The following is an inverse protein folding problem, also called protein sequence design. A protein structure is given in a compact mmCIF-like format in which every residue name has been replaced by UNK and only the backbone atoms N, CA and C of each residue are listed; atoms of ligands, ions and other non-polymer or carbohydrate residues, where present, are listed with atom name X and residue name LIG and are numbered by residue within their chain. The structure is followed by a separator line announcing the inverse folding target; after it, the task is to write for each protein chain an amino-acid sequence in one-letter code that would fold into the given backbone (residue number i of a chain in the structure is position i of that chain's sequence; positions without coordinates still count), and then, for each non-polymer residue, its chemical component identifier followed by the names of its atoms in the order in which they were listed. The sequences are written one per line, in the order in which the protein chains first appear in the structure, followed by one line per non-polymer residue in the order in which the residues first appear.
data_IF_657186721119
#
_entry.id   IF_657186721119
#
_cell.length_a   1.000
_cell.length_b   1.000
_cell.length_c   1.000
_cell.angle_alpha   90.00
_cell.angle_beta   90.00
_cell.angle_gamma   90.00
#
_symmetry.space_group_name_H-M   'P 1'
#
loop_
_entity.id
_entity.type
_entity.pdbx_description
1 polymer ?
#
# COMPACT_ATOMS: atom_id res chain seq x y z
N UNK A 1 -30.73 -6.86 -6.66
CA UNK A 1 -29.80 -5.20 -7.22
C UNK A 1 -30.63 -4.48 -8.42
N UNK A 2 -31.04 -3.12 -8.55
CA UNK A 2 -32.10 -3.28 -9.67
C UNK A 2 -31.27 -2.79 -10.70
N UNK A 3 -32.15 -3.08 -11.82
CA UNK A 3 -31.27 -2.50 -13.13
C UNK A 3 -32.05 -1.99 -14.11
N UNK A 4 -31.44 -0.95 -15.04
CA UNK A 4 -32.52 0.08 -15.57
C UNK A 4 -31.72 -0.23 -17.07
N UNK A 5 -32.83 -0.50 -18.23
CA UNK A 5 -31.74 -0.38 -19.33
C UNK A 5 -32.09 0.95 -20.05
N UNK A 6 -30.66 0.97 -20.81
CA UNK A 6 -30.91 2.54 -21.77
C UNK A 6 -31.23 2.35 -23.19
N UNK A 7 -31.78 3.52 -23.66
CA UNK A 7 -32.65 2.96 -24.79
C UNK A 7 -32.05 2.59 -25.92
N UNK A 8 -30.73 2.28 -25.61
CA UNK A 8 -29.27 1.58 -26.65
C UNK A 8 -29.58 0.03 -26.17
N UNK A 9 -30.37 -0.24 -25.17
CA UNK A 9 -30.39 -1.61 -24.78
C UNK A 9 -29.55 -2.00 -23.89
N UNK A 10 -28.50 -1.39 -23.42
CA UNK A 10 -27.66 -1.44 -22.20
C UNK A 10 -28.04 -1.35 -20.78
N UNK A 11 -27.91 -2.44 -20.63
CA UNK A 11 -27.87 -2.91 -18.97
C UNK A 11 -27.10 -2.47 -17.98
N UNK A 12 -27.63 -1.21 -17.08
CA UNK A 12 -26.94 -0.14 -16.23
C UNK A 12 -27.69 -0.44 -14.86
N UNK A 13 -26.60 -0.96 -13.87
CA UNK A 13 -27.14 -1.32 -12.50
C UNK A 13 -27.24 -0.18 -11.81
N UNK A 14 -28.35 -0.14 -11.19
CA UNK A 14 -28.92 0.90 -10.39
C UNK A 14 -29.29 0.40 -9.14
N UNK A 15 -28.63 1.60 -8.33
CA UNK A 15 -29.34 1.60 -6.46
C UNK A 15 -30.22 2.35 -6.73
N UNK A 16 -31.72 2.02 -6.09
CA UNK A 16 -33.01 2.73 -6.07
C UNK A 16 -33.02 3.63 -4.26
N UNK A 17 -32.74 4.54 -4.05
CA UNK A 17 -32.23 5.56 -3.24
C UNK A 17 -33.69 6.36 -2.70
N UNK A 18 -34.27 6.12 -1.89
CA UNK A 18 -35.34 7.01 -1.16
C UNK A 18 -35.33 8.10 -0.65
N UNK A 19 -34.87 9.37 -1.06
CA UNK A 19 -34.51 10.39 -0.52
C UNK A 19 -35.65 11.63 -0.57
N UNK A 20 -36.55 11.01 -0.12
CA UNK A 20 -37.70 12.25 0.86
C UNK A 20 -38.98 11.27 0.77
N UNK A 21 -39.97 12.76 1.15
CA UNK A 21 -39.74 13.61 1.65
C UNK A 21 -39.09 14.38 2.87
N UNK A 22 -38.39 15.24 3.40
CA UNK A 22 -37.37 15.69 4.24
C UNK A 22 -38.04 16.62 4.64
N UNK A 23 -38.31 16.90 6.32
CA UNK A 23 -38.91 18.36 6.42
C UNK A 23 -37.76 18.81 7.82
N UNK A 24 -38.25 20.37 7.06
CA UNK A 24 -37.10 21.53 8.08
C UNK A 24 -37.71 21.47 9.55
N UNK A 25 -37.23 20.73 10.80
CA UNK A 25 -37.68 20.78 11.89
C UNK A 25 -36.93 21.80 12.88
N UNK A 26 -35.94 22.61 12.68
CA UNK A 26 -35.55 23.49 13.37
C UNK A 26 -34.61 24.69 12.16
N UNK A 27 -34.37 25.56 12.99
CA UNK A 27 -33.19 26.82 11.88
C UNK A 27 -32.16 27.00 13.50
N UNK A 28 -31.10 26.99 13.06
CA UNK A 28 -29.96 27.41 14.40
C UNK A 28 -29.54 29.12 13.49
N UNK A 29 -29.49 29.77 14.85
CA UNK A 29 -29.02 30.87 14.44
C UNK A 29 -27.99 31.31 15.52
N UNK A 30 -27.21 32.63 14.71
CA UNK A 30 -26.11 33.09 15.69
C UNK A 30 -26.25 33.51 17.19
N UNK A 31 -27.41 33.98 17.14
CA UNK A 31 -27.84 34.91 18.36
C UNK A 31 -28.35 33.58 19.28
N UNK A 32 -28.95 32.52 18.88
CA UNK A 32 -29.72 32.01 19.81
C UNK A 32 -28.62 30.95 20.22
N UNK A 33 -28.03 30.07 19.19
CA UNK A 33 -27.49 28.63 19.14
C UNK A 33 -25.60 28.78 18.97
N UNK A 34 -24.97 30.13 18.67
CA UNK A 34 -24.14 29.96 17.93
C UNK A 34 -23.24 29.94 16.63
N UNK A 35 -23.95 29.50 15.73
CA UNK A 35 -24.06 28.91 14.36
C UNK A 35 -25.27 29.36 13.63
N UNK A 36 -25.32 28.67 12.46
CA UNK A 36 -26.29 29.13 11.29
C UNK A 36 -25.64 27.35 11.13
N UNK A 37 -27.30 26.88 11.41
CA UNK A 37 -27.64 25.39 10.32
C UNK A 37 -29.12 25.29 9.98
N UNK A 38 -29.21 24.32 9.17
CA UNK A 38 -31.03 23.99 9.27
C UNK A 38 -30.72 22.23 9.31
N UNK A 39 -31.69 22.36 10.10
CA UNK A 39 -32.17 20.74 10.84
C UNK A 39 -33.31 20.08 9.95
N UNK A 40 -32.97 19.13 9.23
CA UNK A 40 -33.65 18.00 8.47
C UNK A 40 -33.94 16.91 9.10
N UNK A 41 -35.28 16.61 9.01
CA UNK A 41 -35.78 15.01 9.35
C UNK A 41 -36.19 14.04 8.59
N UNK A 42 -36.08 12.92 8.56
CA UNK A 42 -36.29 11.76 7.31
C UNK A 42 -36.26 10.78 8.74
N UNK A 43 -37.35 9.89 7.43
CA UNK A 43 -38.59 8.37 7.74
C UNK A 43 -39.58 8.46 9.21
N UNK A 44 -40.32 8.27 8.52
CA UNK A 44 -41.59 8.10 9.93
C UNK A 44 -41.23 7.21 11.20
N UNK A 45 -41.86 7.94 12.33
CA UNK A 45 -41.80 7.49 13.36
C UNK A 45 -42.93 7.40 14.17
N UNK A 46 -43.82 5.91 14.70
CA UNK A 46 -44.38 6.06 15.54
C UNK A 46 -44.36 6.72 16.58
N UNK A 47 -45.80 7.47 17.03
CA UNK A 47 -45.55 8.68 18.14
C UNK A 47 -45.51 7.69 19.37
N UNK A 48 -45.26 6.44 19.69
CA UNK A 48 -45.63 5.41 21.17
C UNK A 48 -43.81 5.77 21.23
N UNK A 49 -43.61 5.10 20.29
CA UNK A 49 -42.32 5.20 20.54
C UNK A 49 -40.78 6.50 20.35
N UNK A 50 -41.57 7.39 20.39
CA UNK A 50 -41.12 8.76 20.45
C UNK A 50 -40.93 9.51 21.61
N UNK A 51 -39.93 9.79 22.09
CA UNK A 51 -39.87 10.69 23.58
C UNK A 51 -40.70 11.63 23.83
N UNK A 52 -41.48 12.55 25.00
CA UNK A 52 -41.71 13.35 25.32
C UNK A 52 -41.39 14.67 24.50
N UNK A 53 -40.40 15.08 24.68
CA UNK A 53 -39.16 16.37 24.55
C UNK A 53 -38.85 16.29 22.64
N UNK A 54 -38.98 15.02 22.12
CA UNK A 54 -39.04 15.21 20.28
C UNK A 54 -40.28 15.37 19.89
N UNK A 55 -41.23 15.26 20.73
CA UNK A 55 -43.06 15.05 20.58
C UNK A 55 -43.09 16.76 20.25
N UNK A 56 -42.55 17.32 21.57
CA UNK A 56 -42.48 19.01 21.16
C UNK A 56 -41.72 19.64 20.49
N UNK A 57 -40.63 19.17 19.98
CA UNK A 57 -39.84 19.74 18.88
C UNK A 57 -40.61 18.83 17.78
N UNK A 58 -40.77 18.07 17.32
CA UNK A 58 -41.86 18.41 15.75
C UNK A 58 -43.33 18.74 15.64
N UNK A 59 -43.73 19.13 17.03
CA UNK A 59 -45.00 19.91 16.87
C UNK A 59 -44.48 21.34 16.67
N UNK A 60 -43.73 22.06 17.81
CA UNK A 60 -42.79 23.31 16.84
C UNK A 60 -43.15 23.48 15.28
N UNK A 61 -42.74 22.13 14.16
CA UNK A 61 -42.56 22.30 13.19
C UNK A 61 -43.63 21.64 11.77
N UNK A 62 -44.89 21.32 13.20
CA UNK A 62 -46.38 20.59 12.62
C UNK A 62 -45.74 19.47 11.91
N UNK A 63 -45.21 18.71 12.47
CA UNK A 63 -45.25 17.64 11.87
C UNK A 63 -45.25 16.30 12.47
N UNK A 64 -44.70 14.58 11.60
CA UNK A 64 -44.90 13.56 12.17
C UNK A 64 -43.45 13.25 12.98
N UNK A 65 -43.85 12.25 14.00
CA UNK A 65 -42.67 12.41 14.36
C UNK A 65 -41.38 11.38 13.45
N UNK A 66 -40.35 12.01 13.55
CA UNK A 66 -39.29 11.49 12.09
C UNK A 66 -38.08 10.55 13.02
N UNK A 67 -37.48 10.19 12.61
CA UNK A 67 -36.31 8.69 13.30
C UNK A 67 -34.96 9.60 12.88
N UNK A 68 -34.97 10.19 11.86
CA UNK A 68 -33.87 10.66 11.47
C UNK A 68 -34.12 12.43 11.61
N UNK A 69 -32.95 12.69 12.22
CA UNK A 69 -32.52 14.33 12.63
C UNK A 69 -30.98 14.34 12.26
N UNK A 70 -30.48 15.36 10.95
CA UNK A 70 -29.44 15.49 10.68
C UNK A 70 -29.00 17.35 10.67
N UNK A 71 -28.02 18.05 10.77
CA UNK A 71 -28.07 19.46 10.78
C UNK A 71 -26.79 19.49 9.50
N UNK A 72 -27.48 20.55 8.83
CA UNK A 72 -26.58 20.80 7.81
C UNK A 72 -25.94 22.46 7.76
N UNK A 73 -24.67 22.70 8.27
CA UNK A 73 -24.29 23.48 8.55
C UNK A 73 -23.95 24.84 7.04
N UNK A 74 -24.16 24.04 6.12
CA UNK A 74 -24.09 24.64 4.23
C UNK A 74 -25.32 24.58 3.38
N UNK A 75 -26.25 25.31 3.52
CA UNK A 75 -27.01 25.38 2.54
C UNK A 75 -27.64 26.91 2.16
N UNK A 76 -27.48 26.82 0.84
CA UNK A 76 -27.72 28.01 0.09
C UNK A 76 -29.06 28.31 0.02
N UNK A 77 -29.67 27.66 0.37
CA UNK A 77 -31.22 28.15 0.17
C UNK A 77 -31.89 28.79 1.83
N UNK A 78 -32.39 29.78 1.81
CA UNK A 78 -33.06 30.58 2.77
C UNK A 78 -34.34 29.32 3.01
N UNK A 79 -34.27 28.22 3.77
CA UNK A 79 -35.74 27.54 3.92
C UNK A 79 -36.19 28.02 5.54
N UNK A 80 -37.94 28.03 5.43
CA UNK A 80 -38.08 28.38 6.84
C UNK A 80 -38.96 27.33 7.80
N UNK A 81 -39.49 27.04 8.73
CA UNK A 81 -39.41 26.27 9.50
C UNK A 81 -40.78 25.22 9.11
N UNK A 82 -40.90 23.94 9.08
CA UNK A 82 -41.93 23.70 8.54
C UNK A 82 -41.92 23.13 6.89
N UNK A 83 -40.65 23.65 5.72
CA UNK A 83 -40.52 23.32 4.70
C UNK A 83 -40.27 21.97 4.24
N UNK A 84 -40.65 21.77 3.16
CA UNK A 84 -40.39 20.47 2.53
C UNK A 84 -39.92 20.26 1.55
N UNK A 85 -38.90 19.67 2.28
CA UNK A 85 -37.18 18.94 0.73
C UNK A 85 -37.67 17.47 0.22
N UNK A 86 -37.97 18.23 -1.03
CA UNK A 86 -38.05 16.96 -2.56
C UNK A 86 -36.55 16.68 -3.06
N UNK A 87 -36.32 15.27 -4.11
CA UNK A 87 -35.80 14.83 -4.58
C UNK A 87 -35.29 15.79 -5.98
N UNK A 88 -36.72 16.69 -6.52
CA UNK A 88 -36.48 17.77 -7.60
C UNK A 88 -35.47 18.92 -7.42
N UNK A 89 -34.21 19.04 -5.70
CA UNK A 89 -32.94 19.69 -6.00
C UNK A 89 -32.15 19.06 -6.99
N UNK A 90 -32.10 18.19 -7.54
CA UNK A 90 -31.30 16.89 -8.21
C UNK A 90 -31.71 17.45 -9.50
N UNK A 91 -30.82 17.82 -10.68
CA UNK A 91 -30.92 17.63 -12.23
C UNK A 91 -30.79 16.07 -12.35
N UNK A 92 -31.06 15.77 -13.48
CA UNK A 92 -30.68 14.25 -14.40
C UNK A 92 -29.14 14.60 -14.75
N UNK A 93 -28.15 14.14 -14.57
CA UNK A 93 -26.48 14.11 -14.66
C UNK A 93 -25.87 14.93 -13.19
N UNK A 94 -26.29 14.84 -12.52
CA UNK A 94 -25.67 15.71 -11.27
C UNK A 94 -25.03 14.83 -10.30
N UNK A 95 -23.92 14.48 -9.78
CA UNK A 95 -22.59 13.69 -9.32
C UNK A 95 -23.15 14.00 -7.67
N UNK A 96 -23.81 12.88 -6.83
CA UNK A 96 -24.16 12.73 -5.85
C UNK A 96 -23.63 12.19 -4.76
N UNK A 97 -22.46 12.08 -3.91
CA UNK A 97 -22.03 11.89 -2.55
C UNK A 97 -22.48 10.97 -2.02
N UNK A 98 -23.16 9.49 -1.74
CA UNK A 98 -23.81 8.79 -0.78
C UNK A 98 -22.83 7.74 0.12
N UNK A 99 -23.08 8.66 0.96
CA UNK A 99 -22.31 8.15 2.51
C UNK A 99 -23.16 6.85 3.65
N UNK A 100 -22.88 5.45 3.28
CA UNK A 100 -23.65 4.44 3.96
C UNK A 100 -23.19 4.14 5.36
N UNK A 101 -23.80 4.44 6.36
CA UNK A 101 -23.03 3.94 7.97
C UNK A 101 -23.57 2.60 7.90
N UNK A 102 -22.09 1.64 7.63
CA UNK A 102 -22.52 0.06 7.83
C UNK A 102 -22.04 -0.34 8.97
N UNK A 103 -22.80 -1.04 10.16
CA UNK A 103 -22.43 -2.06 11.24
C UNK A 103 -21.40 -3.15 10.64
N UNK A 104 -20.59 -3.01 11.50
CA UNK A 104 -19.48 -4.00 11.72
C UNK A 104 -19.91 -5.31 12.00
N UNK A 105 -19.93 -6.06 11.06
CA UNK A 105 -20.64 -7.36 11.21
C UNK A 105 -19.97 -8.73 11.98
N UNK A 106 -18.90 -8.62 12.71
CA UNK A 106 -17.94 -9.52 13.56
C UNK A 106 -17.72 -10.71 13.04
N UNK A 107 -17.67 -11.85 14.39
CA UNK A 107 -18.12 -12.92 13.90
C UNK A 107 -19.39 -13.28 14.15
N UNK A 108 -20.01 -13.95 12.82
CA UNK A 108 -21.35 -14.63 12.63
C UNK A 108 -21.39 -15.91 12.22
N UNK A 109 -22.23 -16.37 13.11
CA UNK A 109 -22.59 -17.72 12.98
C UNK A 109 -23.38 -18.54 11.29
N UNK A 110 -23.34 -19.73 11.13
CA UNK A 110 -23.70 -19.86 9.94
C UNK A 110 -24.88 -19.49 9.12
N UNK A 111 -25.91 -19.66 9.58
CA UNK A 111 -27.25 -19.11 9.49
C UNK A 111 -27.18 -17.58 9.11
N UNK A 112 -26.20 -16.58 10.21
CA UNK A 112 -26.31 -15.24 9.50
C UNK A 112 -25.25 -15.23 8.59
N UNK A 113 -24.20 -16.05 8.00
CA UNK A 113 -23.38 -16.02 7.49
C UNK A 113 -23.38 -16.24 6.10
N UNK A 114 -23.76 -17.72 5.62
CA UNK A 114 -24.28 -17.96 4.63
C UNK A 114 -25.52 -18.19 4.04
N UNK A 115 -26.46 -18.21 4.86
CA UNK A 115 -28.17 -17.87 4.91
C UNK A 115 -28.74 -19.73 4.96
N UNK A 116 -27.77 -20.24 5.77
CA UNK A 116 -28.78 -21.88 6.29
C UNK A 116 -29.96 -21.77 7.12
N UNK A 117 -30.94 -22.79 6.80
CA UNK A 117 -31.87 -22.78 7.08
C UNK A 117 -32.12 -23.02 9.01
N UNK A 118 -30.86 -23.40 9.59
CA UNK A 118 -30.68 -23.98 11.01
C UNK A 118 -31.58 -25.42 10.66
N UNK A 119 -31.65 -25.96 12.18
CA UNK A 119 -31.96 -27.10 12.35
C UNK A 119 -33.24 -27.21 11.67
N UNK A 120 -33.78 -27.82 11.09
CA UNK A 120 -35.40 -27.69 10.86
C UNK A 120 -36.33 -28.49 11.96
N UNK A 121 -37.75 -27.42 11.83
CA UNK A 121 -38.56 -27.82 13.00
C UNK A 121 -38.41 -27.05 14.00
N UNK A 122 -39.06 -25.69 14.77
CA UNK A 122 -39.22 -25.95 16.08
C UNK A 122 -40.11 -27.16 17.18
N UNK A 123 -39.35 -28.31 17.15
CA UNK A 123 -40.38 -29.17 18.27
C UNK A 123 -40.06 -28.78 19.75
N UNK A 124 -41.00 -29.61 20.28
CA UNK A 124 -41.27 -28.90 21.91
C UNK A 124 -39.84 -30.05 22.51
N UNK A 125 -39.34 -29.35 22.73
CA UNK A 125 -37.65 -29.82 23.49
C UNK A 125 -36.52 -29.35 23.06
N UNK A 126 -36.49 -28.54 21.33
CA UNK A 126 -35.43 -27.85 21.13
C UNK A 126 -34.59 -26.39 21.30
N UNK A 127 -34.18 -26.50 22.61
CA UNK A 127 -33.83 -25.03 23.61
C UNK A 127 -32.68 -24.24 22.94
N UNK A 128 -31.63 -24.99 21.98
CA UNK A 128 -30.37 -24.07 22.10
C UNK A 128 -29.70 -24.55 20.50
N UNK A 129 -30.22 -25.48 19.80
CA UNK A 129 -29.34 -25.97 17.99
C UNK A 129 -30.11 -25.27 17.52
N UNK A 130 -31.29 -24.33 17.14
CA UNK A 130 -31.38 -23.55 16.01
C UNK A 130 -30.56 -22.97 15.08
N UNK A 131 -29.48 -22.40 15.20
CA UNK A 131 -28.69 -21.52 15.07
C UNK A 131 -27.01 -22.41 15.32
N UNK A 132 -27.49 -23.46 15.35
CA UNK A 132 -25.95 -24.14 16.32
C UNK A 132 -25.06 -24.51 14.44
N UNK A 133 -23.73 -24.17 14.60
CA UNK A 133 -23.29 -24.84 13.06
C UNK A 133 -23.37 -26.40 13.67
N UNK A 134 -23.93 -27.54 12.82
CA UNK A 134 -23.41 -28.49 12.50
C UNK A 134 -22.52 -29.34 12.81
N UNK A 135 -22.55 -30.75 13.49
CA UNK A 135 -21.47 -31.65 13.51
C UNK A 135 -20.31 -31.28 12.17
N UNK A 136 -18.69 -30.96 12.49
CA UNK A 136 -17.99 -31.21 11.29
C UNK A 136 -17.45 -32.42 11.49
N UNK A 137 -17.84 -33.06 10.37
CA UNK A 137 -17.38 -34.94 10.24
C UNK A 137 -16.37 -35.28 9.70
N UNK A 138 -15.20 -35.67 10.47
CA UNK A 138 -14.47 -36.98 10.07
C UNK A 138 -13.15 -37.57 11.02
N UNK A 139 -13.96 -38.15 12.35
CA UNK A 139 -12.86 -38.61 12.93
C UNK A 139 -11.36 -39.29 12.48
N UNK A 140 -11.87 -40.25 11.58
CA UNK A 140 -10.41 -40.85 11.08
C UNK A 140 -9.78 -40.44 10.00
N UNK A 141 -10.27 -39.65 9.28
CA UNK A 141 -9.33 -39.07 8.02
C UNK A 141 -10.03 -37.57 7.49
N UNK A 142 -9.76 -36.75 6.74
CA UNK A 142 -8.61 -36.17 7.46
C UNK A 142 -8.48 -35.19 8.77
N UNK A 143 -9.38 -35.83 9.65
CA UNK A 143 -9.03 -35.03 10.76
C UNK A 143 -9.07 -33.33 11.15
N UNK A 144 -9.70 -32.48 9.92
CA UNK A 144 -9.30 -31.58 9.75
C UNK A 144 -10.55 -30.69 9.07
N UNK A 145 -10.46 -29.37 8.95
CA UNK A 145 -12.12 -29.20 7.91
C UNK A 145 -10.88 -28.61 6.87
N UNK A 146 -11.77 -29.08 5.81
CA UNK A 146 -11.28 -28.44 4.51
C UNK A 146 -11.53 -27.33 4.18
N UNK A 147 -10.25 -27.02 3.24
CA UNK A 147 -10.66 -25.26 3.12
C UNK A 147 -12.02 -25.38 1.71
N UNK A 148 -12.32 -23.98 1.93
CA UNK A 148 -13.86 -23.82 1.61
C UNK A 148 -14.85 -24.10 1.87
N UNK A 149 -14.76 -24.72 3.59
CA UNK A 149 -16.38 -25.10 4.03
C UNK A 149 -16.70 -24.13 4.86
N UNK A 150 -17.82 -23.99 4.49
CA UNK A 150 -18.65 -22.91 4.62
C UNK A 150 -19.14 -22.79 5.95
N UNK A 151 -18.35 -22.56 6.71
CA UNK A 151 -18.73 -22.45 8.30
C UNK A 151 -18.66 -21.05 8.99
N UNK A 152 -19.23 -20.68 10.34
CA UNK A 152 -19.35 -19.69 11.14
C UNK A 152 -17.48 -19.00 11.30
N UNK A 153 -17.67 -17.65 11.35
CA UNK A 153 -16.01 -17.43 11.07
C UNK A 153 -16.52 -15.56 10.99
N UNK A 154 -15.23 -14.89 10.93
CA UNK A 154 -15.40 -13.45 11.01
C UNK A 154 -16.51 -13.40 9.65
N UNK A 155 -16.94 -12.54 9.51
CA UNK A 155 -17.94 -11.88 8.28
C UNK A 155 -16.93 -10.62 8.02
N UNK A 156 -16.51 -10.68 6.75
CA UNK A 156 -15.50 -9.24 6.31
C UNK A 156 -16.42 -8.26 6.22
N UNK A 157 -15.66 -7.20 7.46
CA UNK A 157 -15.72 -5.85 7.86
C UNK A 157 -16.20 -4.76 6.11
N UNK A 158 -17.34 -4.68 6.09
CA UNK A 158 -17.85 -3.96 4.80
C UNK A 158 -17.54 -2.40 4.52
N UNK A 159 -16.08 -1.74 5.92
CA UNK A 159 -15.74 -0.71 5.26
C UNK A 159 -14.66 -0.71 3.95
N UNK A 160 -15.36 -0.56 3.20
CA UNK A 160 -14.33 0.02 1.76
C UNK A 160 -14.01 1.41 1.66
N UNK A 161 -13.05 1.38 0.85
CA UNK A 161 -12.68 2.46 1.00
C UNK A 161 -12.43 2.68 -0.54
N UNK A 162 -12.71 3.86 -1.17
CA UNK A 162 -12.72 4.27 -2.57
C UNK A 162 -11.57 4.96 -3.22
N UNK A 163 -10.46 4.14 -3.70
CA UNK A 163 -9.15 4.89 -4.32
C UNK A 163 -9.86 5.52 -5.28
N UNK A 164 -8.46 7.17 -5.61
CA UNK A 164 -9.32 7.93 -6.56
C UNK A 164 -8.65 7.42 -8.20
N UNK A 165 -9.24 7.09 -9.14
CA UNK A 165 -8.72 6.64 -10.41
C UNK A 165 -7.64 7.39 -11.07
N UNK A 166 -7.88 8.63 -11.10
CA UNK A 166 -7.28 9.51 -11.35
C UNK A 166 -5.14 9.22 -10.77
N UNK A 167 -5.15 8.43 -9.68
CA UNK A 167 -3.96 8.07 -9.25
C UNK A 167 -3.87 6.62 -8.87
N UNK A 168 -4.78 5.59 -9.43
CA UNK A 168 -4.23 4.38 -9.03
C UNK A 168 -5.00 3.58 -10.61
N UNK A 169 -5.70 4.24 -11.26
CA UNK A 169 -6.67 3.57 -12.17
C UNK A 169 -5.60 3.97 -13.60
N UNK A 170 -4.65 5.00 -13.47
CA UNK A 170 -3.69 5.53 -14.80
C UNK A 170 -2.91 4.38 -15.87
N UNK A 171 -3.32 4.51 -16.91
CA UNK A 171 -2.67 3.98 -18.01
C UNK A 171 -1.25 4.05 -17.13
N UNK A 172 -0.29 2.43 -16.65
CA UNK A 172 0.93 2.65 -16.58
C UNK A 172 1.67 2.91 -17.62
N UNK A 173 2.88 3.70 -17.37
CA UNK A 173 3.99 4.26 -18.57
C UNK A 173 5.26 3.40 -17.98
N UNK A 174 5.49 2.86 -18.79
CA UNK A 174 7.27 2.05 -18.75
C UNK A 174 8.40 3.05 -18.38
N UNK A 175 8.45 3.81 -19.99
CA UNK A 175 9.28 4.49 -19.79
C UNK A 175 9.07 5.71 -18.64
N UNK A 176 8.26 6.57 -18.78
CA UNK A 176 8.62 7.17 -17.38
C UNK A 176 8.96 6.86 -15.64
N UNK A 177 8.15 5.28 -15.91
CA UNK A 177 8.83 4.79 -14.54
C UNK A 177 10.41 4.31 -14.59
N UNK A 178 11.14 4.13 -15.65
CA UNK A 178 12.66 3.96 -16.17
C UNK A 178 13.25 5.03 -16.29
N UNK A 179 12.96 6.47 -16.94
CA UNK A 179 13.81 7.48 -16.58
C UNK A 179 13.73 8.10 -14.99
N UNK A 180 12.88 8.05 -14.22
CA UNK A 180 12.51 8.23 -13.16
C UNK A 180 13.72 7.66 -11.91
N UNK A 181 13.35 6.29 -12.29
CA UNK A 181 14.18 5.04 -11.17
C UNK A 181 15.86 5.56 -11.15
N UNK A 182 15.86 5.51 -13.13
CA UNK A 182 17.16 5.72 -13.39
C UNK A 182 17.67 6.94 -13.32
N UNK A 183 16.87 7.94 -13.46
CA UNK A 183 17.40 9.54 -12.22
C UNK A 183 17.74 8.92 -10.92
N UNK A 184 16.91 8.66 -9.83
CA UNK A 184 16.82 8.14 -8.50
C UNK A 184 18.25 7.53 -8.20
N UNK A 185 18.65 6.59 -9.43
CA UNK A 185 19.29 5.95 -9.01
C UNK A 185 21.18 6.40 -9.55
N UNK A 186 20.54 7.23 -10.18
CA UNK A 186 22.40 8.29 -10.56
C UNK A 186 22.45 9.73 -9.73
N UNK A 187 21.39 9.73 -9.14
CA UNK A 187 21.47 10.70 -8.08
C UNK A 187 22.18 10.05 -6.42
N UNK A 188 21.84 9.18 -6.37
CA UNK A 188 22.61 8.57 -5.29
C UNK A 188 24.13 8.12 -5.48
N UNK A 189 24.82 8.48 -6.54
CA UNK A 189 25.95 8.39 -7.11
C UNK A 189 26.82 9.83 -6.83
N UNK A 190 27.63 9.24 -5.99
CA UNK A 190 28.37 10.57 -4.90
C UNK A 190 29.59 11.18 -6.08
N UNK A 191 30.36 9.82 -7.36
CA UNK A 191 31.24 10.11 -8.14
C UNK A 191 32.75 10.76 -7.43
N UNK A 192 33.21 9.97 -6.23
CA UNK A 192 34.20 11.26 -6.35
C UNK A 192 35.88 10.07 -6.52
N UNK A 193 35.90 9.00 -7.55
CA UNK A 193 36.64 9.08 -7.91
C UNK A 193 37.56 9.61 -8.73
N UNK A 194 39.04 9.16 -8.49
CA UNK A 194 40.09 10.23 -9.75
C UNK A 194 41.34 9.53 -9.58
N UNK A 195 41.61 9.34 -10.58
CA UNK A 195 43.22 9.14 -10.98
C UNK A 195 43.76 10.13 -11.83
N UNK A 196 45.13 10.20 -11.24
CA UNK A 196 46.35 10.71 -11.56
C UNK A 196 46.36 10.73 -12.92
N UNK A 197 46.40 11.86 -13.51
CA UNK A 197 46.62 12.39 -14.78
C UNK A 197 48.19 12.69 -15.33
N UNK A 198 48.77 12.95 -16.40
CA UNK A 198 49.99 13.53 -16.44
C UNK A 198 50.62 14.00 -15.74
N UNK A 199 49.62 14.96 -15.75
CA UNK A 199 50.21 16.69 -15.19
C UNK A 199 50.49 16.56 -13.44
N UNK A 200 49.52 15.93 -13.05
CA UNK A 200 49.22 15.59 -11.65
C UNK A 200 50.24 14.87 -10.75
N UNK A 201 50.88 14.21 -11.80
CA UNK A 201 52.03 12.28 -10.87
C UNK A 201 53.48 13.68 -10.60
N UNK A 202 53.91 13.24 -9.48
CA UNK A 202 55.56 13.52 -9.56
C UNK A 202 56.30 13.20 -10.33
N UNK A 203 57.32 14.01 -10.82
CA UNK A 203 58.20 13.29 -11.69
C UNK A 203 58.76 14.64 -11.75
N UNK A 204 60.03 14.16 -13.29
CA UNK A 204 60.41 15.54 -13.96
C UNK A 204 60.10 15.48 -15.19
N UNK A 205 59.64 16.65 -15.60
CA UNK A 205 58.94 16.91 -17.27
C UNK A 205 60.22 16.99 -18.19
N UNK A 206 61.40 16.60 -17.54
CA UNK A 206 63.04 16.96 -18.62
C UNK A 206 62.76 15.53 -19.81
N UNK A 207 63.40 15.98 -20.77
CA UNK A 207 63.91 14.40 -21.73
C UNK A 207 64.38 13.94 -21.06
N UNK A 208 64.28 12.43 -21.08
CA UNK A 208 64.68 11.51 -20.27
C UNK A 208 66.37 11.03 -21.13
N UNK A 209 66.23 11.62 -22.66
CA UNK A 209 67.33 11.12 -23.11
C UNK A 209 67.60 11.99 -24.66
N UNK A 210 68.69 12.25 -25.58
CA UNK A 210 68.47 12.25 -26.30
C UNK A 210 67.40 12.35 -27.87
N UNK A 211 67.37 12.99 -28.71
CA UNK A 211 66.50 12.66 -29.84
C UNK A 211 66.80 11.68 -30.86
N UNK A 212 67.97 11.63 -31.20
CA UNK A 212 68.57 10.58 -32.04
C UNK A 212 69.97 9.93 -31.16
N UNK A 213 70.61 8.81 -31.87
CA UNK A 213 71.41 8.19 -31.42
C UNK A 213 71.08 7.05 -30.12
N UNK A 214 70.43 7.03 -29.93
CA UNK A 214 70.04 5.87 -28.59
C UNK A 214 69.45 4.49 -28.35
N UNK A 215 69.78 4.09 -29.73
CA UNK A 215 69.10 2.99 -30.08
C UNK A 215 67.63 2.35 -29.66
N UNK A 216 67.24 3.33 -28.89
CA UNK A 216 65.66 3.18 -28.11
C UNK A 216 64.62 4.19 -29.37
N UNK A 217 63.13 3.72 -28.73
CA UNK A 217 62.20 4.41 -28.83
C UNK A 217 62.60 5.77 -28.42
N UNK A 218 61.35 6.67 -29.36
CA UNK A 218 61.95 8.23 -28.71
C UNK A 218 60.96 8.11 -27.10
N UNK A 219 61.77 8.92 -26.14
CA UNK A 219 60.77 9.31 -24.89
C UNK A 219 61.16 10.88 -24.96
N UNK A 220 59.54 11.27 -24.10
CA UNK A 220 60.06 12.76 -23.20
C UNK A 220 59.85 12.49 -22.20
N UNK A 221 58.97 12.92 -21.23
CA UNK A 221 59.04 12.81 -20.00
C UNK A 221 58.98 11.71 -19.23
N UNK A 222 59.51 11.11 -17.95
CA UNK A 222 58.88 10.27 -17.13
C UNK A 222 57.71 10.09 -17.36
N UNK A 223 56.95 10.67 -16.66
CA UNK A 223 55.77 11.00 -16.11
C UNK A 223 54.88 10.47 -17.98
N UNK A 224 55.03 9.86 -18.40
CA UNK A 224 54.30 9.59 -19.84
C UNK A 224 53.60 8.45 -19.50
N UNK A 225 52.28 8.18 -19.65
CA UNK A 225 51.42 6.76 -19.37
C UNK A 225 51.98 5.12 -20.07
N UNK A 226 53.13 5.39 -20.80
CA UNK A 226 53.61 4.93 -21.22
C UNK A 226 54.71 3.87 -20.44
N UNK A 227 55.36 4.72 -19.71
CA UNK A 227 55.71 4.26 -18.25
C UNK A 227 55.37 3.91 -17.39
N UNK A 228 55.83 2.89 -16.57
CA UNK A 228 55.83 2.44 -15.35
C UNK A 228 55.63 3.95 -14.40
N UNK A 229 54.92 3.39 -13.43
CA UNK A 229 54.61 5.05 -12.63
C UNK A 229 54.12 6.12 -13.41
N UNK A 230 53.85 6.11 -15.01
CA UNK A 230 53.21 7.40 -15.41
C UNK A 230 51.88 7.70 -15.34
N UNK A 231 51.10 8.66 -16.15
CA UNK A 231 49.93 9.51 -15.79
C UNK A 231 48.92 8.48 -16.62
N UNK A 232 47.83 8.17 -15.91
CA UNK A 232 46.56 7.39 -16.43
C UNK A 232 45.23 8.22 -17.48
N UNK A 233 45.75 7.80 -18.23
CA UNK A 233 44.95 8.30 -19.76
C UNK A 233 43.71 8.12 -20.04
N UNK A 234 42.76 9.40 -20.35
CA UNK A 234 41.32 8.74 -20.03
C UNK A 234 40.82 8.54 -18.42
N UNK A 235 41.35 8.54 -17.36
CA UNK A 235 41.07 8.19 -15.92
C UNK A 235 39.84 8.92 -15.70
N UNK A 236 39.15 8.12 -14.54
CA UNK A 236 38.11 8.73 -13.91
C UNK A 236 38.30 10.13 -13.48
N UNK A 237 37.32 10.92 -13.26
CA UNK A 237 37.33 11.93 -13.10
C UNK A 237 36.02 12.09 -11.78
N UNK A 238 36.40 12.85 -10.95
CA UNK A 238 35.55 13.45 -10.03
C UNK A 238 34.23 14.36 -10.64
N UNK A 239 32.97 14.02 -10.61
CA UNK A 239 31.75 14.29 -11.34
C UNK A 239 30.49 14.14 -11.08
N UNK A 240 29.57 14.85 -11.62
CA UNK A 240 28.18 14.29 -10.82
C UNK A 240 27.53 13.86 -12.01
N UNK A 241 26.77 12.97 -11.40
CA UNK A 241 25.98 12.43 -12.37
C UNK A 241 24.92 12.26 -12.18
N UNK A 242 24.09 13.34 -11.63
CA UNK A 242 22.69 14.12 -11.13
C UNK A 242 22.49 14.25 -13.06
N UNK A 243 20.89 14.01 -13.25
CA UNK A 243 20.42 14.69 -14.51
C UNK A 243 18.99 15.31 -14.33
N UNK A 244 17.93 16.27 -14.91
CA UNK A 244 17.06 16.70 -15.09
C UNK A 244 16.16 15.58 -15.43
N UNK A 245 15.10 15.53 -14.45
CA UNK A 245 13.89 15.31 -15.29
C UNK A 245 12.59 16.39 -15.04
N UNK A 246 11.58 16.55 -15.54
CA UNK A 246 10.18 17.49 -15.87
C UNK A 246 9.53 16.86 -14.49
N UNK A 247 8.65 17.79 -13.67
CA UNK A 247 8.39 17.45 -12.51
C UNK A 247 6.61 16.39 -13.14
N UNK A 248 6.15 17.00 -14.13
CA UNK A 248 5.34 16.33 -14.36
C UNK A 248 5.16 14.78 -14.50
N UNK A 249 6.43 14.37 -15.91
CA UNK A 249 7.08 13.55 -15.55
C UNK A 249 7.29 12.45 -14.29
N UNK A 250 8.01 13.19 -13.77
CA UNK A 250 8.25 12.22 -12.28
C UNK A 250 6.87 11.99 -11.54
N UNK A 251 5.65 13.01 -11.58
CA UNK A 251 4.32 12.76 -10.86
C UNK A 251 3.68 11.20 -12.10
N UNK A 252 3.81 11.45 -12.99
CA UNK A 252 3.08 10.47 -13.74
C UNK A 252 3.78 8.96 -13.74
N UNK A 253 5.22 9.27 -13.30
CA UNK A 253 5.85 7.61 -12.99
C UNK A 253 5.23 7.46 -11.29
N UNK A 254 5.99 7.71 -10.75
CA UNK A 254 4.51 7.67 -9.55
C UNK A 254 3.00 7.09 -9.32
N UNK A 255 2.41 7.82 -10.45
CA UNK A 255 1.19 7.12 -10.30
C UNK A 255 0.46 5.47 -11.67
N UNK A 256 1.75 5.80 -11.96
CA UNK A 256 2.02 4.54 -12.80
C UNK A 256 2.52 3.86 -11.98
N UNK A 257 3.16 3.43 -11.41
CA UNK A 257 4.05 2.91 -10.34
C UNK A 257 2.65 2.21 -9.28
N UNK A 258 1.98 3.37 -8.75
CA UNK A 258 1.04 2.90 -7.72
C UNK A 258 0.01 2.23 -8.32
N UNK A 259 -0.73 2.64 -9.57
CA UNK A 259 -1.41 1.95 -10.29
C UNK A 259 -1.11 0.56 -10.97
N UNK A 260 0.38 0.09 -11.75
CA UNK A 260 0.95 -1.44 -11.04
C UNK A 260 0.25 -1.90 -9.80
N UNK A 261 0.62 -1.53 -8.66
CA UNK A 261 0.40 -1.98 -7.42
C UNK A 261 -1.33 -2.10 -7.20
N UNK A 262 -2.30 -1.63 -7.61
CA UNK A 262 -3.29 -1.87 -7.74
C UNK A 262 -3.93 -2.90 -8.44
N UNK A 263 -3.47 -2.46 -9.44
CA UNK A 263 -3.35 -3.92 -10.52
C UNK A 263 -3.45 -5.03 -10.11
N UNK A 264 -1.62 -5.13 -9.72
CA UNK A 264 -1.65 -6.62 -8.55
C UNK A 264 -2.42 -7.03 -7.33
N UNK A 265 -2.81 -6.04 -7.10
CA UNK A 265 -3.73 -6.18 -5.49
C UNK A 265 -3.03 -6.42 -4.71
N UNK A 266 -1.80 -5.41 -4.80
CA UNK A 266 -0.64 -5.52 -3.57
C UNK A 266 -0.88 -4.14 -2.57
N UNK A 267 -2.10 -3.61 -2.62
CA UNK A 267 -1.74 -2.27 -1.39
C UNK A 267 -3.52 -2.74 -0.46
N UNK A 268 -2.99 -2.53 0.72
CA UNK A 268 -3.75 -2.87 1.89
C UNK A 268 -3.69 -1.40 2.47
N UNK A 269 -4.91 -1.30 2.58
CA UNK A 269 -5.35 -0.06 3.42
C UNK A 269 -5.28 -0.15 5.21
N UNK A 270 -4.59 0.28 6.04
CA UNK A 270 -4.65 0.27 7.33
C UNK A 270 -5.70 0.91 7.61
N UNK A 271 -6.29 1.10 8.86
CA UNK A 271 -6.76 1.87 9.92
C UNK A 271 -5.49 2.23 10.40
N UNK A 272 -5.52 3.89 11.12
CA UNK A 272 -4.82 4.77 11.95
C UNK A 272 -4.41 4.04 13.05
N UNK A 273 -2.94 3.92 13.56
CA UNK A 273 -2.50 2.77 14.79
C UNK A 273 -1.50 3.57 15.26
N UNK A 274 -1.32 3.73 16.51
CA UNK A 274 -0.30 3.99 16.97
C UNK A 274 0.02 3.15 18.15
N UNK A 275 1.77 3.22 18.60
CA UNK A 275 2.18 2.47 19.47
C UNK A 275 2.12 3.54 20.75
N UNK A 276 1.88 2.81 22.07
CA UNK A 276 2.71 3.54 23.14
C UNK A 276 3.89 3.52 23.63
N UNK A 277 4.45 2.35 22.69
CA UNK A 277 5.70 2.07 23.15
C UNK A 277 6.76 1.68 22.12
N UNK A 278 8.14 1.56 21.91
CA UNK A 278 8.88 1.48 21.19
C UNK A 278 9.06 0.21 21.02
N UNK A 279 8.46 -1.20 20.26
CA UNK A 279 8.62 -2.12 20.51
C UNK A 279 8.55 -3.03 19.33
N UNK A 280 10.03 -3.19 18.76
CA UNK A 280 10.17 -4.25 17.59
C UNK A 280 8.70 -5.38 17.63
N UNK A 281 8.41 -6.05 18.35
CA UNK A 281 7.68 -7.14 18.56
C UNK A 281 6.18 -6.76 18.50
N UNK A 282 5.64 -5.48 18.90
CA UNK A 282 4.61 -4.95 17.92
C UNK A 282 4.41 -4.62 16.65
N UNK A 283 5.42 -4.37 15.97
CA UNK A 283 5.65 -4.01 14.79
C UNK A 283 5.58 -5.87 14.21
N UNK A 284 6.23 -6.46 14.32
CA UNK A 284 6.20 -7.74 14.25
C UNK A 284 4.84 -8.44 14.43
N UNK A 285 4.36 -7.90 15.24
CA UNK A 285 2.89 -8.64 15.59
C UNK A 285 1.88 -8.35 14.24
N UNK A 286 1.95 -6.93 14.06
CA UNK A 286 0.96 -6.40 12.71
C UNK A 286 1.53 -7.31 11.57
N UNK A 287 2.54 -7.10 11.11
CA UNK A 287 3.30 -8.04 10.38
C UNK A 287 2.80 -9.48 9.93
N UNK A 288 2.86 -10.32 11.30
CA UNK A 288 2.37 -11.65 11.25
C UNK A 288 0.42 -11.72 11.29
N UNK A 289 -0.31 -10.75 11.57
CA UNK A 289 -1.65 -10.65 11.49
C UNK A 289 -1.67 -10.52 10.42
N UNK A 290 -1.16 -9.64 9.47
CA UNK A 290 -1.27 -9.00 8.38
C UNK A 290 -0.72 -10.04 6.90
N UNK A 291 -0.08 -11.38 7.66
CA UNK A 291 0.57 -12.53 6.89
C UNK A 291 1.57 -12.01 5.70
N UNK A 292 2.24 -11.03 5.82
CA UNK A 292 3.42 -10.36 5.15
C UNK A 292 4.71 -10.50 6.24
N UNK A 293 4.95 -10.88 6.75
CA UNK A 293 6.24 -11.45 7.69
C UNK A 293 7.21 -11.48 6.75
N UNK A 294 6.94 -12.43 5.64
CA UNK A 294 7.85 -13.21 4.47
C UNK A 294 7.96 -12.03 3.36
N UNK A 295 7.27 -11.28 3.24
CA UNK A 295 7.34 -10.22 1.94
C UNK A 295 7.95 -9.06 2.53
N UNK A 296 8.39 -8.51 1.66
CA UNK A 296 9.34 -6.84 1.75
C UNK A 296 7.75 -6.14 1.59
N UNK A 297 7.29 -5.09 2.76
CA UNK A 297 6.80 -3.94 2.74
C UNK A 297 6.73 -2.78 2.69
N UNK A 298 6.47 -1.83 2.97
CA UNK A 298 6.59 -0.49 2.78
C UNK A 298 4.82 0.27 3.37
N UNK A 299 5.09 0.72 4.65
CA UNK A 299 4.64 1.60 5.37
C UNK A 299 4.22 2.79 4.61
N UNK A 300 3.31 3.33 4.64
CA UNK A 300 3.28 4.49 3.95
C UNK A 300 2.30 5.27 5.21
N UNK A 301 2.45 6.83 5.61
CA UNK A 301 1.97 7.34 6.94
C UNK A 301 2.16 8.77 6.24
N UNK A 302 0.81 9.26 6.90
CA UNK A 302 0.53 10.75 6.44
C UNK A 302 1.02 11.67 7.32
N UNK A 303 1.98 11.34 8.49
CA UNK A 303 2.82 12.24 8.99
C UNK A 303 3.89 11.52 9.82
N UNK A 304 4.73 11.99 10.23
CA UNK A 304 6.11 11.27 10.87
C UNK A 304 5.24 10.87 12.60
N UNK A 305 6.01 9.44 12.93
CA UNK A 305 5.57 9.09 13.80
C UNK A 305 6.53 8.04 14.58
N UNK A 306 7.53 8.58 15.09
CA UNK A 306 8.75 8.16 15.86
C UNK A 306 8.27 6.33 16.34
N UNK A 307 7.05 6.39 16.94
CA UNK A 307 7.48 5.52 18.08
C UNK A 307 6.77 3.72 16.76
N UNK A 308 6.40 4.30 15.78
CA UNK A 308 6.23 3.45 13.84
C UNK A 308 7.40 3.34 13.79
N UNK A 309 7.90 4.79 13.06
CA UNK A 309 9.71 4.46 12.66
C UNK A 309 10.46 3.77 13.48
N UNK A 310 10.51 3.99 14.72
CA UNK A 310 11.90 3.24 15.19
C UNK A 310 11.47 2.11 15.92
N UNK A 311 10.01 1.73 15.86
CA UNK A 311 9.79 -0.11 16.03
C UNK A 311 9.85 -0.90 14.61
N UNK A 312 10.08 0.13 13.42
CA UNK A 312 9.92 -0.94 12.28
C UNK A 312 11.66 -1.05 11.49
N UNK A 313 12.35 -0.07 12.11
CA UNK A 313 14.07 0.15 11.23
C UNK A 313 14.73 -0.65 11.54
N UNK A 314 14.47 -1.65 12.44
CA UNK A 314 15.39 -2.78 12.72
C UNK A 314 15.11 -4.44 11.75
N UNK A 315 13.89 -4.22 11.03
CA UNK A 315 13.46 -5.21 10.05
C UNK A 315 13.49 -5.05 8.72
N UNK A 316 14.45 -5.78 8.62
CA UNK A 316 15.46 -5.18 6.93
C UNK A 316 14.16 -5.49 5.90
N UNK A 317 13.14 -6.21 6.06
CA UNK A 317 11.76 -6.42 5.14
C UNK A 317 10.92 -5.43 5.08
N UNK A 318 10.37 -4.56 6.24
CA UNK A 318 9.62 -3.78 6.83
C UNK A 318 10.48 -2.27 6.26
N UNK A 319 10.13 -1.61 5.32
CA UNK A 319 10.32 0.43 5.31
C UNK A 319 9.17 1.41 5.95
N UNK A 320 9.26 2.07 6.30
CA UNK A 320 8.14 3.29 7.00
C UNK A 320 8.31 4.35 6.14
N UNK A 321 7.84 5.08 5.19
CA UNK A 321 8.31 6.40 4.82
C UNK A 321 6.93 6.97 5.15
N UNK A 322 7.06 8.74 4.92
CA UNK A 322 5.86 9.51 4.76
C UNK A 322 5.44 9.92 3.29
N UNK A 323 4.37 10.19 3.77
CA UNK A 323 3.31 9.99 1.94
C UNK A 323 4.24 11.36 1.39
N UNK A 324 5.08 12.54 2.08
CA UNK A 324 6.00 13.61 1.37
C UNK A 324 7.18 12.66 0.48
N UNK A 325 7.78 11.61 1.01
CA UNK A 325 9.26 10.81 0.57
C UNK A 325 8.75 10.11 0.26
N UNK A 326 7.79 10.00 -0.32
CA UNK A 326 6.71 8.51 -1.61
C UNK A 326 7.72 8.64 -2.76
N UNK A 327 8.79 7.54 -3.06
CA UNK A 327 9.42 8.04 -4.50
C UNK A 327 8.61 6.73 -5.16
N UNK A 328 9.33 6.83 -6.60
CA UNK A 328 9.01 5.45 -7.47
C UNK A 328 9.31 4.15 -7.34
N UNK A 329 10.97 4.69 -6.89
CA UNK A 329 12.11 3.50 -6.81
C UNK A 329 11.44 2.46 -5.63
N UNK A 330 11.16 2.98 -4.20
CA UNK A 330 10.73 2.29 -3.31
C UNK A 330 9.60 1.33 -3.15
N UNK A 331 10.08 0.09 -3.73
CA UNK A 331 9.77 -1.38 -4.27
C UNK A 331 11.01 -1.88 -3.32
N UNK A 332 10.37 -3.32 -3.23
CA UNK A 332 11.09 -4.65 -2.43
C UNK A 332 12.35 -4.78 -3.61
N UNK A 333 14.01 -4.47 -3.25
CA UNK A 333 14.96 -4.55 -3.61
C UNK A 333 14.95 -6.70 -4.13
N UNK A 334 14.40 -6.86 -5.24
CA UNK A 334 14.71 -8.11 -6.05
C UNK A 334 16.13 -8.05 -6.78
N UNK A 335 17.12 -8.35 -6.57
CA UNK A 335 18.29 -8.08 -7.17
C UNK A 335 17.73 -8.50 -8.53
N UNK A 336 18.88 -8.04 -9.82
CA UNK A 336 17.99 -7.67 -11.12
C UNK A 336 18.71 -8.83 -11.95
N UNK A 337 20.20 -9.49 -11.29
CA UNK A 337 20.79 -10.72 -11.59
C UNK A 337 19.60 -12.23 -11.02
N UNK A 338 18.77 -11.74 -10.56
CA UNK A 338 18.25 -13.01 -9.60
C UNK A 338 16.50 -13.59 -10.52
N UNK A 339 16.09 -12.02 -11.09
CA UNK A 339 14.88 -12.03 -12.13
C UNK A 339 15.20 -12.46 -13.61
N UNK A 340 16.76 -12.14 -14.18
CA UNK A 340 16.64 -12.45 -15.11
C UNK A 340 17.00 -14.34 -15.16
N UNK A 341 17.73 -14.89 -14.28
CA UNK A 341 17.75 -15.99 -14.21
C UNK A 341 16.39 -16.58 -13.93
N UNK A 342 15.67 -16.44 -13.80
CA UNK A 342 14.37 -16.40 -13.35
C UNK A 342 13.32 -17.13 -14.61
N UNK A 343 13.56 -15.55 -15.62
CA UNK A 343 13.01 -15.18 -16.56
C UNK A 343 13.33 -16.03 -18.13
N UNK A 344 14.51 -15.72 -18.08
CA UNK A 344 15.27 -16.98 -19.16
C UNK A 344 15.41 -18.33 -19.04
N UNK A 345 15.33 -19.31 -17.67
CA UNK A 345 15.91 -20.75 -17.52
C UNK A 345 14.93 -21.01 -16.55
N UNK A 346 14.31 -20.89 -16.12
CA UNK A 346 13.24 -21.05 -14.83
C UNK A 346 14.36 -21.78 -13.68
N UNK A 347 15.36 -20.64 -13.71
CA UNK A 347 15.76 -21.23 -12.51
C UNK A 347 16.03 -20.41 -11.62
N UNK A 348 15.85 -21.05 -10.39
CA UNK A 348 15.70 -20.38 -8.87
C UNK A 348 16.53 -20.07 -8.13
N UNK A 349 17.23 -18.80 -7.37
CA UNK A 349 18.28 -19.09 -6.58
C UNK A 349 17.65 -18.30 -4.96
N UNK A 350 18.60 -19.09 -4.18
CA UNK A 350 18.31 -19.11 -2.75
C UNK A 350 19.58 -18.54 -2.14
N UNK A 351 19.80 -18.06 -1.10
CA UNK A 351 20.64 -17.87 -0.45
C UNK A 351 20.58 -18.86 0.46
N UNK A 352 21.63 -20.09 0.74
CA UNK A 352 21.95 -20.94 1.56
C UNK A 352 22.90 -20.27 2.73
N UNK A 353 23.16 -21.16 3.57
CA UNK A 353 24.30 -21.39 4.58
C UNK A 353 25.58 -21.29 3.90
N UNK A 354 26.56 -21.23 4.15
CA UNK A 354 27.66 -21.63 3.58
C UNK A 354 28.46 -22.82 4.18
N UNK A 355 27.86 -23.46 4.75
CA UNK A 355 28.59 -24.84 5.27
C UNK A 355 27.58 -26.01 4.40
N UNK A 356 26.44 -25.58 4.32
CA UNK A 356 25.60 -26.33 3.63
C UNK A 356 25.72 -27.59 2.60
N UNK A 357 25.54 -28.46 2.56
CA UNK A 357 26.00 -29.54 1.24
C UNK A 357 24.97 -29.43 0.57
N UNK A 358 25.29 -29.49 -1.37
CA UNK A 358 24.06 -29.48 -2.28
C UNK A 358 23.11 -30.96 -1.66
N UNK A 359 23.34 -32.11 -1.03
CA UNK A 359 21.88 -33.11 -0.71
C UNK A 359 21.36 -32.46 0.33
N UNK A 360 21.77 -31.86 1.66
CA UNK A 360 20.99 -31.13 2.28
C UNK A 360 20.20 -29.71 1.63
N UNK A 361 20.96 -29.42 1.28
CA UNK A 361 19.81 -27.79 -0.08
C UNK A 361 19.21 -28.38 -1.03
N UNK A 362 19.28 -29.51 -1.47
CA UNK A 362 17.65 -30.26 -2.65
C UNK A 362 17.11 -30.69 -1.62
N UNK A 363 17.04 -31.88 -0.45
CA UNK A 363 16.19 -32.08 0.57
C UNK A 363 15.23 -30.94 1.62
N UNK A 364 16.18 -29.81 1.88
CA UNK A 364 15.40 -28.86 2.18
C UNK A 364 14.67 -28.24 1.28
N UNK A 365 14.81 -27.82 0.08
CA UNK A 365 14.18 -26.72 -0.68
C UNK A 365 13.25 -28.15 -1.49
N UNK A 366 13.18 -29.36 -1.37
CA UNK A 366 12.16 -30.39 -2.03
C UNK A 366 11.25 -30.35 -1.11
N UNK A 367 11.60 -30.48 0.01
CA UNK A 367 10.98 -30.69 1.74
C UNK A 367 9.60 -29.27 1.59
N UNK A 368 10.22 -28.17 1.84
CA UNK A 368 9.76 -26.67 2.27
C UNK A 368 8.79 -26.72 0.45
N UNK A 369 9.04 -26.97 -0.63
CA UNK A 369 8.22 -26.46 -2.03
C UNK A 369 7.51 -27.63 -2.52
N UNK A 370 7.46 -28.64 -2.18
CA UNK A 370 6.81 -29.89 -2.41
C UNK A 370 7.47 -30.32 -4.06
N UNK A 371 8.27 -30.23 -4.37
CA UNK A 371 8.70 -30.13 -5.56
C UNK A 371 9.97 -30.87 -6.32
N UNK A 372 10.03 -31.75 -7.64
CA UNK A 372 11.53 -32.82 -7.54
C UNK A 372 12.63 -31.82 -8.00
N UNK A 373 13.88 -32.19 -7.38
CA UNK A 373 14.99 -30.67 -8.19
C UNK A 373 15.80 -31.88 -8.94
N UNK A 374 15.94 -31.32 -10.40
CA UNK A 374 16.32 -32.24 -11.08
C UNK A 374 18.40 -31.96 -10.89
N UNK A 375 18.46 -30.68 -10.87
CA UNK A 375 20.01 -30.36 -10.62
C UNK A 375 20.30 -29.38 -9.45
N UNK A 376 21.39 -29.24 -9.32
CA UNK A 376 22.01 -28.28 -7.83
C UNK A 376 23.41 -27.74 -8.32
N UNK A 377 23.65 -26.43 -8.51
CA UNK A 377 24.36 -25.49 -8.97
C UNK A 377 24.74 -24.32 -7.36
N UNK A 378 26.24 -24.47 -6.05
CA UNK A 378 26.42 -23.95 -5.08
C UNK A 378 27.48 -22.97 -6.28
N UNK A 379 27.55 -21.65 -5.82
CA UNK A 379 28.40 -21.09 -5.61
C UNK A 379 28.89 -20.08 -4.97
N UNK A 380 30.03 -19.84 -4.03
CA UNK A 380 30.42 -19.46 -2.80
C UNK A 380 30.94 -17.69 -3.41
N UNK A 381 30.13 -16.83 -2.99
CA UNK A 381 29.90 -15.74 -3.29
C UNK A 381 30.44 -14.97 -1.90
N UNK A 382 32.12 -14.59 -2.61
CA UNK A 382 33.22 -14.31 -1.16
C UNK A 382 31.98 -12.37 -0.66
N UNK A 383 31.51 -12.44 0.44
CA UNK A 383 31.61 -11.35 0.75
C UNK A 383 32.19 -10.20 0.82
N UNK A 384 32.60 -9.38 0.26
CA UNK A 384 33.41 -7.99 0.23
C UNK A 384 33.73 -8.07 1.96
N UNK A 385 34.59 -8.01 2.87
CA UNK A 385 35.10 -7.28 4.00
C UNK A 385 34.91 -5.84 3.83
N UNK A 386 33.59 -5.29 4.65
CA UNK A 386 34.44 -4.14 4.80
C UNK A 386 35.18 -4.17 5.76
N UNK A 387 36.28 -3.40 6.28
CA UNK A 387 36.69 -2.97 7.42
C UNK A 387 36.06 -1.66 7.24
N UNK A 388 35.54 -1.86 8.70
CA UNK A 388 35.31 -1.37 9.95
C UNK A 388 35.92 -0.62 10.58
N UNK A 389 36.31 0.57 10.52
CA UNK A 389 37.75 1.40 11.48
C UNK A 389 36.63 1.97 12.30
N UNK A 390 36.71 1.64 13.64
CA UNK A 390 36.33 2.13 15.02
C UNK A 390 37.17 3.47 15.43
N UNK A 391 36.61 4.82 15.64
CA UNK A 391 36.99 5.88 15.41
C UNK A 391 36.97 6.44 17.13
N UNK A 392 37.67 5.61 17.96
CA UNK A 392 37.39 6.30 19.55
C UNK A 392 37.63 7.92 20.00
N UNK A 393 36.39 8.21 20.02
CA UNK A 393 36.40 9.77 20.33
C UNK A 393 36.49 9.62 22.42
N UNK A 394 37.74 10.07 22.57
CA UNK A 394 37.27 10.66 24.18
C UNK A 394 36.43 11.67 24.76
#
# INVERSE_FOLDING_TARGET
MTSIFDAEGKNIPCTVIEAGPCVVTQLRTVDTDGYEAVQLAFDDKKEKNTTGSLKGHFAKAKTTPKRKLVEFKSFEDAKSLGDIVNVEIFAEGDYVDVVGTSKGKGFQGVVKRHGFGGVGGQTHGQHNRLRAPGSLGASSWPSRVFKGMRMAGRKETGAKVQLPDAIFAVEPNDHAIYLDVKQYLANQRQGTHKSKQRNEIAGSTKKLYKQKGTGGARAGSIKSPLFNGGGRVFGPQPRDYSFKLNKKLKSLARKSALSYKAKDNNIVVLEAFTFDSIKTANYAKIMADLKLSDAKTLLVLPAANNNVYLSSRNLKKAKVVTAAELNTYDKPILTEKASALTEKLNRFSFKVDHRANKLEIKSAIEKMYGVNIQAINTIVVMEKQNRVTLKLVL
#
